data_IF_709953688549
#
_entry.id   IF_709953688549
#
_cell.length_a   1.000
_cell.length_b   1.000
_cell.length_c   1.000
_cell.angle_alpha   90.00
_cell.angle_beta   90.00
_cell.angle_gamma   90.00
#
_symmetry.space_group_name_H-M   'P 1'
#
loop_
_entity.id
_entity.type
_entity.pdbx_description
1 polymer ?
#
# COMPACT_ATOMS: atom_id res chain seq x y z
N UNK A 1 24.25 -41.05 -3.77
CA UNK A 1 23.60 -42.17 -2.77
C UNK A 1 23.27 -42.01 -1.57
N UNK A 2 21.88 -41.92 -0.93
CA UNK A 2 20.82 -42.36 -1.16
C UNK A 2 19.73 -41.28 -1.19
N UNK A 3 18.71 -42.45 -1.70
CA UNK A 3 17.61 -41.81 -1.90
C UNK A 3 16.38 -42.58 -0.89
N UNK A 4 16.01 -41.75 -0.28
CA UNK A 4 14.63 -41.61 0.57
C UNK A 4 13.50 -41.59 0.06
N UNK A 5 12.48 -42.33 0.15
CA UNK A 5 11.30 -42.16 -0.67
C UNK A 5 10.29 -42.16 0.42
N UNK A 6 9.23 -42.00 0.22
CA UNK A 6 7.91 -41.70 0.97
C UNK A 6 7.22 -42.24 1.50
N UNK A 7 6.01 -41.87 2.49
CA UNK A 7 5.19 -42.75 3.66
C UNK A 7 4.06 -41.86 3.46
N UNK A 8 2.91 -42.52 2.87
CA UNK A 8 1.88 -42.45 2.46
C UNK A 8 0.40 -42.83 3.69
N UNK A 9 -0.06 -41.88 4.18
CA UNK A 9 -0.60 -42.62 5.19
C UNK A 9 -2.18 -42.18 5.11
N UNK A 10 -3.14 -42.67 4.53
CA UNK A 10 -4.72 -42.16 4.39
C UNK A 10 -5.64 -43.29 5.36
N UNK A 11 -6.51 -42.06 6.30
CA UNK A 11 -7.45 -42.51 6.91
C UNK A 11 -8.76 -41.68 6.09
N UNK A 12 -9.31 -43.15 6.09
CA UNK A 12 -11.14 -43.28 6.09
C UNK A 12 -11.92 -42.95 7.18
N UNK A 13 -12.79 -42.30 6.89
CA UNK A 13 -14.37 -42.74 8.02
C UNK A 13 -14.81 -41.71 8.15
N UNK A 14 -15.95 -41.53 8.54
CA UNK A 14 -17.14 -41.78 8.12
C UNK A 14 -18.66 -41.04 8.64
N UNK A 15 -19.19 -41.16 7.65
CA UNK A 15 -20.83 -40.72 7.46
C UNK A 15 -21.43 -41.25 8.47
N UNK A 16 -22.06 -40.20 8.99
CA UNK A 16 -23.44 -39.94 10.06
C UNK A 16 -24.47 -39.28 9.85
N UNK A 17 -25.62 -39.71 8.78
CA UNK A 17 -27.02 -39.21 8.62
C UNK A 17 -27.54 -39.44 9.67
N UNK A 18 -28.46 -38.99 10.10
CA UNK A 18 -29.56 -38.49 11.11
C UNK A 18 -30.83 -37.78 10.77
N UNK A 19 -32.01 -38.32 10.03
CA UNK A 19 -33.29 -37.84 10.09
C UNK A 19 -34.11 -37.95 11.12
N UNK A 20 -34.69 -37.33 11.69
CA UNK A 20 -35.89 -37.38 12.58
C UNK A 20 -37.10 -36.63 11.87
N UNK A 21 -37.99 -37.18 11.46
CA UNK A 21 -39.28 -36.23 10.97
C UNK A 21 -39.92 -35.84 11.91
N UNK A 22 -41.02 -34.99 11.59
CA UNK A 22 -42.45 -34.63 11.43
C UNK A 22 -43.12 -34.29 13.51
N UNK A 23 -43.91 -33.31 13.35
CA UNK A 23 -45.08 -33.17 14.33
C UNK A 23 -45.72 -31.65 13.77
N UNK A 24 -46.61 -32.15 13.39
CA UNK A 24 -48.28 -31.09 13.45
C UNK A 24 -49.17 -30.93 14.47
N UNK A 25 -49.03 -30.07 14.91
CA UNK A 25 -50.45 -29.93 15.70
C UNK A 25 -50.65 -28.23 16.18
N UNK A 26 -51.23 -27.66 15.10
CA UNK A 26 -52.99 -26.57 15.20
C UNK A 26 -52.88 -26.16 16.51
N UNK A 27 -53.46 -24.45 15.90
CA UNK A 27 -53.70 -23.54 16.83
C UNK A 27 -53.67 -22.43 16.34
N UNK A 28 -54.67 -21.55 15.56
CA UNK A 28 -54.75 -20.20 15.86
C UNK A 28 -56.09 -19.60 16.28
N UNK A 29 -56.05 -18.20 16.67
CA UNK A 29 -55.76 -16.92 16.42
C UNK A 29 -55.40 -16.08 17.30
N UNK A 30 -54.32 -14.83 16.72
CA UNK A 30 -54.91 -13.75 17.32
C UNK A 30 -53.86 -12.82 16.80
N UNK A 31 -54.22 -11.93 15.67
CA UNK A 31 -53.77 -10.42 15.05
C UNK A 31 -53.28 -9.62 15.89
N UNK A 32 -52.30 -9.33 15.58
CA UNK A 32 -51.67 -8.11 16.59
C UNK A 32 -50.97 -7.48 15.47
N UNK A 33 -51.09 -5.55 15.51
CA UNK A 33 -50.47 -5.17 14.47
C UNK A 33 -49.01 -5.78 14.20
N UNK A 34 -48.18 -5.52 13.08
CA UNK A 34 -47.23 -6.15 12.96
C UNK A 34 -46.22 -4.43 13.27
N UNK A 35 -45.13 -4.81 13.69
CA UNK A 35 -44.25 -3.58 13.80
C UNK A 35 -43.43 -3.72 12.59
N UNK A 36 -43.01 -2.91 11.98
CA UNK A 36 -41.86 -2.76 11.06
C UNK A 36 -40.85 -3.29 11.05
N UNK A 37 -40.56 -4.26 10.72
CA UNK A 37 -39.48 -5.05 11.05
C UNK A 37 -38.27 -4.07 10.31
N UNK A 38 -37.29 -3.03 10.88
CA UNK A 38 -36.49 -2.60 10.45
C UNK A 38 -35.37 -3.55 9.76
N UNK A 39 -35.48 -3.45 8.63
CA UNK A 39 -34.69 -4.40 7.61
C UNK A 39 -33.61 -4.03 7.66
N UNK A 40 -32.49 -5.09 8.87
CA UNK A 40 -30.96 -4.82 8.13
C UNK A 40 -30.37 -4.32 6.98
N UNK A 41 -29.79 -3.11 7.31
CA UNK A 41 -29.40 -2.65 6.30
C UNK A 41 -28.19 -3.81 5.70
N UNK A 42 -27.84 -4.20 4.57
CA UNK A 42 -26.80 -4.97 3.84
C UNK A 42 -26.08 -4.19 4.07
N UNK A 43 -25.27 -4.38 4.74
CA UNK A 43 -23.74 -4.09 4.84
C UNK A 43 -22.74 -4.03 3.33
N UNK A 44 -23.14 -3.32 2.61
CA UNK A 44 -22.23 -3.13 1.11
C UNK A 44 -21.04 -3.73 1.49
N UNK A 45 -20.54 -4.78 1.26
CA UNK A 45 -19.30 -5.18 1.33
C UNK A 45 -18.55 -4.71 0.38
N UNK A 46 -17.36 -3.38 0.71
CA UNK A 46 -16.82 -3.00 -0.18
C UNK A 46 -15.93 -3.48 -0.54
N UNK A 47 -16.01 -3.59 -1.82
CA UNK A 47 -15.03 -4.53 -3.14
C UNK A 47 -13.85 -3.73 -3.44
N UNK A 48 -12.87 -3.82 -2.58
CA UNK A 48 -11.66 -2.64 -2.39
C UNK A 48 -10.70 -3.37 -3.72
N UNK A 49 -11.19 -2.95 -4.97
CA UNK A 49 -9.90 -3.19 -6.07
C UNK A 49 -8.50 -3.72 -5.63
N UNK A 50 -7.61 -4.02 -6.60
CA UNK A 50 -6.28 -4.60 -5.93
C UNK A 50 -5.22 -3.66 -5.89
N UNK A 51 -4.86 -3.43 -4.65
CA UNK A 51 -3.83 -2.11 -4.61
C UNK A 51 -4.44 -0.65 -4.03
N UNK A 52 -5.91 -0.59 -3.73
CA UNK A 52 -6.71 0.47 -3.18
C UNK A 52 -6.94 0.02 -1.38
N UNK A 53 -6.20 1.72 -1.17
CA UNK A 53 -5.59 1.68 0.30
C UNK A 53 -7.04 1.88 0.91
N UNK A 54 -7.87 1.05 1.79
CA UNK A 54 -9.55 1.57 3.01
C UNK A 54 -9.38 2.86 3.04
N UNK A 55 -10.23 4.03 3.07
CA UNK A 55 -10.61 5.25 3.95
C UNK A 55 -10.32 5.15 4.83
N UNK A 56 -10.51 4.05 5.71
CA UNK A 56 -10.41 3.69 7.06
C UNK A 56 -9.11 3.33 7.87
N UNK A 57 -7.74 4.17 6.73
CA UNK A 57 -6.79 3.13 7.61
C UNK A 57 -5.96 3.99 8.09
N UNK A 58 -5.49 3.54 9.54
CA UNK A 58 -5.05 4.13 10.32
C UNK A 58 -2.86 4.33 9.83
N UNK A 59 -2.40 5.77 10.13
CA UNK A 59 -1.52 6.11 10.02
C UNK A 59 -0.61 6.56 11.23
N UNK A 60 0.40 5.82 11.57
CA UNK A 60 1.61 5.72 12.18
C UNK A 60 3.04 6.69 11.76
N UNK A 61 3.37 7.54 12.86
CA UNK A 61 4.64 7.96 12.48
C UNK A 61 5.82 7.61 12.32
N UNK A 62 6.66 7.85 11.46
CA UNK A 62 8.12 6.74 11.35
C UNK A 62 8.99 8.41 11.82
N UNK A 63 10.11 8.15 12.73
CA UNK A 63 10.89 8.87 12.85
C UNK A 63 12.52 8.64 11.71
N UNK A 64 12.76 8.96 11.34
CA UNK A 64 14.77 8.80 11.24
C UNK A 64 15.30 8.70 11.68
N UNK A 65 15.99 7.26 12.03
CA UNK A 65 17.17 7.06 13.09
C UNK A 65 18.02 7.70 14.00
N UNK A 66 18.67 9.30 13.14
CA UNK A 66 19.24 10.29 13.21
C UNK A 66 18.17 11.34 13.44
N UNK A 67 17.16 11.26 13.30
CA UNK A 67 16.12 12.01 13.85
C UNK A 67 16.11 13.59 13.65
N UNK A 68 16.42 13.34 12.12
CA UNK A 68 16.29 14.80 10.77
C UNK A 68 15.44 15.09 10.23
N UNK A 69 14.26 13.64 10.46
CA UNK A 69 12.80 13.94 9.48
C UNK A 69 11.72 13.12 10.10
N UNK A 70 10.64 13.26 10.00
CA UNK A 70 9.49 12.21 10.42
C UNK A 70 8.58 12.37 9.18
N UNK A 71 7.82 10.91 8.99
CA UNK A 71 6.59 11.05 8.14
C UNK A 71 5.50 10.19 9.02
N UNK A 72 4.02 9.95 8.47
CA UNK A 72 3.29 8.81 8.65
C UNK A 72 3.62 8.11 7.29
N UNK A 73 3.04 6.62 7.68
CA UNK A 73 2.89 5.35 7.17
C UNK A 73 1.44 4.62 7.35
N UNK A 74 0.92 3.87 6.51
CA UNK A 74 -0.20 2.95 6.99
C UNK A 74 0.35 2.26 8.28
N UNK A 75 -0.46 2.19 9.02
CA UNK A 75 0.08 1.02 10.08
C UNK A 75 -0.98 -0.25 9.54
N UNK A 76 0.40 -1.33 10.27
CA UNK A 76 0.48 -2.99 9.84
C UNK A 76 1.24 -3.12 8.70
N UNK A 77 1.93 -1.79 7.94
CA UNK A 77 2.68 -2.31 6.91
C UNK A 77 3.95 -2.88 6.63
N UNK A 78 4.37 -3.76 5.91
CA UNK A 78 5.26 -4.46 6.07
C UNK A 78 7.06 -3.45 6.48
N UNK A 79 7.70 -3.44 7.37
CA UNK A 79 8.90 -2.42 7.11
C UNK A 79 10.42 -3.53 7.06
N UNK A 80 11.00 -2.93 5.78
CA UNK A 80 12.40 -3.41 5.25
C UNK A 80 12.96 -2.10 5.45
N UNK A 81 14.59 -2.58 4.99
CA UNK A 81 15.66 -1.58 5.01
C UNK A 81 16.78 -1.82 4.75
N UNK A 82 17.85 -0.99 4.31
CA UNK A 82 19.25 -1.59 4.23
C UNK A 82 20.21 0.33 4.06
N UNK A 83 20.83 0.53 5.24
CA UNK A 83 21.50 1.40 5.46
C UNK A 83 20.70 2.30 5.90
N UNK A 84 20.51 3.83 5.23
CA UNK A 84 19.11 5.13 5.63
C UNK A 84 17.97 4.84 4.82
N UNK A 85 18.12 3.83 3.87
CA UNK A 85 16.79 3.70 2.99
C UNK A 85 15.51 2.83 4.00
N UNK A 86 14.24 3.17 4.09
CA UNK A 86 13.68 2.27 4.67
C UNK A 86 11.96 2.41 3.55
N UNK A 87 11.90 1.07 3.74
CA UNK A 87 10.80 0.86 2.57
C UNK A 87 9.49 0.23 4.20
N UNK A 88 8.33 0.50 3.39
CA UNK A 88 7.14 0.11 3.83
C UNK A 88 6.48 -0.40 2.84
N UNK A 89 5.47 -1.68 2.89
CA UNK A 89 4.60 -2.46 1.99
C UNK A 89 3.78 -3.35 2.10
N UNK A 90 2.79 -2.89 1.89
CA UNK A 90 1.40 -4.15 1.74
C UNK A 90 0.93 -4.66 0.16
N UNK A 91 1.63 -5.55 -0.12
CA UNK A 91 1.15 -6.92 -0.93
C UNK A 91 2.14 -5.63 -2.49
N UNK A 92 1.71 -5.00 -3.63
CA UNK A 92 2.06 -4.36 -4.35
C UNK A 92 2.03 -2.44 -4.21
N UNK A 93 1.89 -2.15 -2.92
CA UNK A 93 1.81 -0.59 -2.48
C UNK A 93 3.09 -0.66 -1.81
N UNK A 94 3.68 0.72 -2.24
CA UNK A 94 5.05 0.41 -1.18
C UNK A 94 5.57 2.50 -0.96
N UNK A 95 6.15 2.65 -0.20
CA UNK A 95 6.66 4.37 0.44
C UNK A 95 7.87 4.34 0.75
N UNK A 96 9.12 4.17 -0.19
CA UNK A 96 10.19 3.98 -0.47
C UNK A 96 11.02 5.84 0.40
N UNK A 97 11.69 5.78 1.41
CA UNK A 97 12.11 6.70 1.94
C UNK A 97 13.76 6.68 2.04
N UNK A 98 14.45 7.49 1.08
CA UNK A 98 16.02 7.82 0.88
C UNK A 98 16.46 8.90 1.23
N UNK A 99 17.40 9.14 2.44
CA UNK A 99 17.62 10.30 2.01
C UNK A 99 19.33 10.52 1.46
N UNK A 100 19.56 11.71 1.09
CA UNK A 100 20.60 12.14 -0.19
C UNK A 100 21.50 12.27 0.52
N UNK A 101 22.52 11.90 0.17
CA UNK A 101 23.98 12.05 0.85
C UNK A 101 24.40 13.63 -0.06
N UNK A 102 25.41 14.52 0.89
CA UNK A 102 25.73 15.11 0.42
C UNK A 102 24.96 16.14 0.34
N UNK A 103 25.13 17.50 -0.16
CA UNK A 103 24.58 18.37 -0.44
C UNK A 103 23.38 18.22 -1.23
N UNK A 104 22.21 18.48 -1.53
CA UNK A 104 21.02 17.86 -2.15
C UNK A 104 20.05 19.59 -2.38
N UNK A 105 19.75 20.13 -3.76
CA UNK A 105 19.14 20.99 -3.81
C UNK A 105 18.43 20.69 -4.72
N UNK A 106 16.99 20.05 -5.32
CA UNK A 106 16.61 19.43 -6.50
C UNK A 106 16.18 20.68 -7.31
N UNK A 107 16.28 20.59 -8.47
CA UNK A 107 15.15 21.46 -9.55
C UNK A 107 14.36 21.02 -10.74
N UNK A 108 13.26 21.47 -10.93
CA UNK A 108 13.02 20.32 -12.39
C UNK A 108 13.77 20.33 -12.85
N UNK A 109 14.96 21.05 -13.49
CA UNK A 109 16.07 20.71 -14.52
C UNK A 109 16.62 19.87 -14.32
N UNK A 110 16.90 19.70 -12.97
CA UNK A 110 17.82 18.46 -12.03
C UNK A 110 17.19 17.06 -12.41
N UNK A 111 16.14 17.30 -12.33
CA UNK A 111 15.02 16.12 -11.95
C UNK A 111 14.67 15.64 -13.47
N UNK A 112 14.66 16.29 -14.34
CA UNK A 112 14.48 15.86 -15.61
C UNK A 112 15.30 15.75 -16.63
N UNK A 113 16.86 16.19 -16.20
CA UNK A 113 17.78 15.78 -17.48
C UNK A 113 19.07 14.58 -16.38
N UNK A 114 18.73 14.38 -15.05
CA UNK A 114 19.55 13.47 -14.31
C UNK A 114 18.63 12.49 -13.63
N UNK A 115 17.26 12.83 -12.63
CA UNK A 115 16.36 12.17 -11.64
C UNK A 115 16.19 10.85 -13.23
N UNK A 116 15.32 11.57 -14.04
CA UNK A 116 14.37 10.69 -14.92
C UNK A 116 15.47 10.08 -15.65
N UNK A 117 16.35 10.29 -16.33
CA UNK A 117 17.07 9.12 -16.90
C UNK A 117 18.10 8.02 -15.91
N UNK A 118 18.32 8.35 -14.75
CA UNK A 118 18.47 7.42 -13.61
C UNK A 118 17.63 6.60 -13.27
N UNK A 119 16.29 7.21 -12.87
CA UNK A 119 15.32 6.34 -12.84
C UNK A 119 15.03 4.93 -14.01
N UNK A 120 14.70 5.53 -14.99
CA UNK A 120 14.31 4.83 -16.05
C UNK A 120 15.59 3.77 -16.71
N UNK A 121 16.90 4.54 -16.43
CA UNK A 121 17.78 3.13 -16.44
C UNK A 121 17.00 1.30 -15.52
N UNK A 122 16.97 2.12 -14.40
CA UNK A 122 16.46 0.55 -13.26
C UNK A 122 15.01 0.01 -13.46
N UNK A 123 14.34 1.07 -13.39
CA UNK A 123 12.94 0.92 -13.47
C UNK A 123 12.39 0.09 -14.83
N UNK A 124 12.16 -1.69 -14.64
CA UNK A 124 11.27 -2.16 -15.46
C UNK A 124 10.18 -1.84 -16.36
N UNK A 125 10.08 -1.43 -17.22
CA UNK A 125 8.83 -0.88 -17.91
C UNK A 125 8.54 0.46 -17.80
N UNK A 126 9.53 1.56 -17.56
CA UNK A 126 9.06 2.83 -17.59
C UNK A 126 8.99 3.82 -18.52
N UNK A 127 7.82 4.23 -18.13
CA UNK A 127 6.84 5.02 -19.16
C UNK A 127 6.53 6.72 -18.55
N UNK A 128 6.12 7.19 -19.12
CA UNK A 128 5.09 8.45 -18.97
C UNK A 128 6.22 9.40 -18.03
N UNK A 129 7.18 10.00 -17.64
CA UNK A 129 8.13 10.21 -16.56
C UNK A 129 7.94 12.10 -16.64
N UNK A 130 7.41 12.50 -15.84
CA UNK A 130 6.78 13.71 -15.88
C UNK A 130 7.28 14.98 -14.57
N UNK A 131 7.92 16.08 -14.86
CA UNK A 131 8.07 16.53 -13.17
C UNK A 131 7.89 18.18 -13.48
N UNK A 132 7.08 18.00 -11.93
CA UNK A 132 6.01 19.51 -11.79
C UNK A 132 6.80 19.72 -10.53
N UNK A 133 6.64 21.02 -9.89
CA UNK A 133 7.06 21.74 -8.65
C UNK A 133 5.76 21.65 -7.84
N UNK A 134 5.55 21.19 -7.03
CA UNK A 134 4.48 21.05 -5.89
C UNK A 134 4.50 21.79 -4.29
N UNK A 135 3.65 22.25 -3.72
CA UNK A 135 3.52 22.78 -2.38
C UNK A 135 3.13 21.52 -1.56
N UNK A 136 4.26 21.44 -0.65
CA UNK A 136 3.27 20.57 0.55
C UNK A 136 3.68 21.53 1.94
N UNK A 137 3.24 21.24 3.32
CA UNK A 137 3.46 21.44 4.12
C UNK A 137 4.96 21.85 4.66
N UNK A 138 5.36 20.28 4.22
CA UNK A 138 7.51 20.80 4.57
C UNK A 138 7.72 22.01 3.65
N UNK A 139 7.23 22.64 2.27
CA UNK A 139 7.85 23.88 1.93
C UNK A 139 7.42 23.20 0.11
N UNK A 140 7.98 23.68 -0.79
CA UNK A 140 8.09 23.73 -2.27
C UNK A 140 9.20 22.46 -2.38
N UNK A 141 8.11 21.49 -2.83
CA UNK A 141 8.71 19.66 -3.63
C UNK A 141 8.82 19.65 -4.45
N UNK A 142 9.92 18.83 -5.39
CA UNK A 142 9.92 18.49 -6.64
C UNK A 142 9.14 17.02 -6.67
N UNK A 143 8.17 16.79 -7.95
CA UNK A 143 7.73 15.91 -7.48
C UNK A 143 7.89 15.33 -8.86
N UNK A 144 8.11 14.38 -9.21
CA UNK A 144 8.28 13.19 -10.03
C UNK A 144 7.49 12.06 -10.28
N UNK A 145 6.76 11.65 -11.16
CA UNK A 145 5.94 11.03 -11.73
C UNK A 145 6.25 10.04 -12.45
N UNK A 146 5.85 8.28 -12.89
CA UNK A 146 6.22 7.81 -14.01
C UNK A 146 5.25 6.19 -13.66
N UNK A 147 4.83 6.01 -14.43
CA UNK A 147 4.67 4.28 -14.57
C UNK A 147 6.12 3.49 -14.77
N UNK A 148 5.98 2.52 -13.94
CA UNK A 148 7.07 1.19 -14.35
C UNK A 148 6.60 -0.65 -13.58
N UNK A 149 7.00 -1.23 -14.07
CA UNK A 149 6.51 -2.66 -13.39
C UNK A 149 7.22 -2.72 -11.80
N UNK A 150 6.28 -3.48 -11.09
CA UNK A 150 6.77 -3.45 -9.63
C UNK A 150 7.31 -4.71 -9.44
N UNK A 151 8.38 -4.85 -8.80
CA UNK A 151 9.31 -6.36 -8.49
C UNK A 151 8.68 -7.32 -8.35
N UNK A 152 8.78 -8.60 -8.77
CA UNK A 152 8.45 -9.80 -8.71
C UNK A 152 7.48 -9.90 -7.63
N UNK A 153 6.49 -10.18 -7.08
CA UNK A 153 5.60 -10.65 -5.86
C UNK A 153 6.77 -11.81 -5.08
N UNK A 154 7.04 -12.18 -4.36
CA UNK A 154 7.86 -13.16 -3.72
C UNK A 154 6.85 -14.27 -3.21
N UNK A 155 5.46 -14.29 -3.52
CA UNK A 155 4.19 -15.45 -3.15
C UNK A 155 4.11 -16.11 -4.63
N UNK A 156 3.98 -15.11 -5.75
CA UNK A 156 2.92 -15.41 -6.92
C UNK A 156 4.31 -15.56 -8.15
N UNK A 157 5.34 -14.52 -7.81
CA UNK A 157 6.01 -14.44 -8.71
C UNK A 157 5.62 -13.43 -10.23
N UNK A 158 4.54 -12.76 -10.26
CA UNK A 158 3.85 -11.65 -11.01
C UNK A 158 4.46 -10.46 -10.36
N UNK A 159 4.71 -9.68 -11.89
CA UNK A 159 5.09 -8.05 -11.89
C UNK A 159 3.65 -7.33 -11.79
N UNK A 160 3.24 -6.42 -11.84
CA UNK A 160 2.48 -5.20 -12.13
C UNK A 160 2.26 -4.11 -12.30
N UNK A 161 1.78 -3.61 -13.08
CA UNK A 161 2.04 -1.95 -13.68
C UNK A 161 1.50 -1.29 -12.49
N UNK A 162 2.49 -0.02 -12.34
CA UNK A 162 2.32 0.98 -11.51
C UNK A 162 2.58 1.83 -11.36
N UNK A 163 1.57 2.72 -10.76
CA UNK A 163 1.88 3.99 -11.00
C UNK A 163 2.65 4.92 -10.02
N UNK A 164 3.48 5.51 -9.90
CA UNK A 164 4.71 6.17 -8.66
C UNK A 164 4.91 7.73 -8.99
N UNK A 165 4.68 7.77 -7.85
CA UNK A 165 5.03 9.30 -7.50
C UNK A 165 6.14 9.67 -6.49
N UNK A 166 7.42 10.12 -6.87
CA UNK A 166 8.57 10.68 -5.85
C UNK A 166 8.07 11.88 -5.81
N UNK A 167 8.79 12.08 -4.32
CA UNK A 167 9.18 14.09 -4.11
C UNK A 167 10.46 13.84 -3.35
N UNK A 168 10.93 15.08 -3.88
CA UNK A 168 12.46 14.95 -3.56
C UNK A 168 12.18 16.66 -2.92
N UNK A 169 11.94 16.01 -1.08
CA UNK A 169 12.13 16.69 0.34
C UNK A 169 13.22 17.70 -0.05
N UNK A 170 14.02 18.83 0.24
CA UNK A 170 15.13 19.61 0.27
C UNK A 170 14.92 21.12 1.09
N UNK A 171 15.86 20.90 2.21
CA UNK A 171 15.81 22.29 2.65
C UNK A 171 17.55 22.39 3.39
N UNK A 172 17.75 23.67 3.23
CA UNK A 172 19.66 23.66 4.01
C UNK A 172 20.00 22.91 3.46
N UNK A 173 20.50 22.21 2.04
CA UNK A 173 21.22 21.48 1.23
C UNK A 173 21.36 20.11 1.77
N UNK A 174 20.03 19.89 2.52
CA UNK A 174 20.08 18.48 3.22
C UNK A 174 18.70 17.46 2.03
N UNK A 175 18.58 16.40 1.64
CA UNK A 175 17.27 15.55 1.03
C UNK A 175 16.73 14.34 1.62
N UNK A 176 15.64 14.20 1.53
CA UNK A 176 14.61 13.05 1.62
C UNK A 176 13.77 12.94 0.34
N UNK A 177 14.07 11.78 -0.32
CA UNK A 177 13.59 11.14 -1.40
C UNK A 177 12.29 10.50 -1.26
N UNK A 178 11.13 10.59 -0.93
CA UNK A 178 9.66 9.47 -0.25
C UNK A 178 9.30 9.08 -1.97
N UNK A 179 9.29 8.47 -2.60
CA UNK A 179 8.13 7.42 -3.47
C UNK A 179 7.31 6.38 -3.18
N UNK A 180 6.16 6.76 -3.65
CA UNK A 180 5.44 5.79 -3.38
C UNK A 180 4.66 5.44 -4.33
N UNK A 181 4.58 4.32 -4.41
CA UNK A 181 3.94 2.97 -5.63
C UNK A 181 2.89 2.42 -5.44
N UNK A 182 1.69 2.16 -6.25
CA UNK A 182 0.55 1.29 -6.23
C UNK A 182 0.31 0.87 -7.28
N UNK A 183 -0.24 -0.33 -7.72
CA UNK A 183 -1.31 -0.68 -9.37
C UNK A 183 -1.80 0.35 -9.86
N UNK A 184 -1.62 0.32 -11.04
CA UNK A 184 -1.64 1.32 -12.25
C UNK A 184 -3.80 1.69 -11.95
N UNK A 185 -3.87 2.71 -11.58
CA UNK A 185 -5.62 2.44 -11.32
C UNK A 185 -6.40 2.80 -10.17
N UNK A 186 -5.27 2.69 -9.24
CA UNK A 186 -5.62 2.21 -7.61
C UNK A 186 -6.30 3.39 -7.16
N UNK A 187 -6.77 3.93 -6.37
CA UNK A 187 -7.42 4.61 -5.68
C UNK A 187 -6.64 5.15 -4.38
N UNK A 188 -5.58 6.48 -4.64
CA UNK A 188 -4.61 6.31 -3.57
C UNK A 188 -4.51 7.60 -3.26
N UNK A 189 -5.34 8.68 -4.16
CA UNK A 189 -5.07 10.21 -3.79
C UNK A 189 -4.74 10.72 -2.53
N UNK A 190 -5.61 10.44 -1.31
CA UNK A 190 -6.02 10.47 -0.24
C UNK A 190 -5.23 10.06 0.92
N UNK A 191 -4.49 8.58 0.76
CA UNK A 191 -3.81 7.82 1.07
C UNK A 191 -2.81 8.61 1.10
N UNK A 192 -1.73 8.94 -0.16
CA UNK A 192 -0.87 9.82 -0.69
C UNK A 192 -0.72 11.35 -0.43
N UNK A 193 -1.51 11.60 -0.26
CA UNK A 193 -1.83 13.35 0.59
C UNK A 193 -1.34 13.15 1.98
N UNK A 194 -2.24 11.89 2.80
CA UNK A 194 -1.76 11.41 4.17
C UNK A 194 -0.40 11.34 4.07
N UNK A 195 0.28 10.97 3.45
CA UNK A 195 1.95 10.53 3.59
C UNK A 195 3.18 11.39 3.35
N UNK A 196 2.66 12.25 2.23
CA UNK A 196 3.53 13.38 2.02
C UNK A 196 2.90 14.65 2.42
N UNK A 197 2.28 15.31 3.27
CA UNK A 197 1.61 16.68 3.93
C UNK A 197 2.33 16.20 5.30
N UNK A 198 2.38 14.83 5.92
CA UNK A 198 3.02 14.77 7.26
C UNK A 198 4.70 14.72 6.80
N UNK A 199 5.17 14.76 5.91
CA UNK A 199 6.39 15.05 6.24
C UNK A 199 6.97 16.28 6.95
N UNK A 200 8.18 16.06 7.67
CA UNK A 200 8.62 17.43 8.44
C UNK A 200 9.88 16.84 8.47
N UNK A 201 10.72 18.26 8.59
CA UNK A 201 12.22 18.55 8.92
C UNK A 201 11.79 18.08 10.73
N UNK A 202 12.68 17.84 11.51
CA UNK A 202 12.73 18.20 12.68
C UNK A 202 14.19 18.70 13.17
N UNK A 203 14.97 18.68 12.52
CA UNK A 203 16.77 20.02 12.61
C UNK A 203 17.17 19.65 11.19
#
# INVERSE_FOLDING_TARGET
MPVIRPLLLAVVGGVAVVAVAAGCAGGNPSAGPAAPSAGAAASVTESNPPGDIPDNQAFVTFTAADGSYSLKHPEGWARTGSGTTVTFSDKYNSITVVPHDGFYQPTEAYARTVEIPEIASRAMGFADGTVTTVQRPAGSVIQVTYQADSAPSPVTGKSVRQDVSRYEYARNGRGVAVTLAAPAGSDTVDPWRTVTDSFTWLR
#
